data_IF_484059799356
#
_entry.id   IF_484059799356
#
_cell.length_a   1.000
_cell.length_b   1.000
_cell.length_c   1.000
_cell.angle_alpha   90.00
_cell.angle_beta   90.00
_cell.angle_gamma   90.00
#
_symmetry.space_group_name_H-M   'P 1'
#
loop_
_entity.id
_entity.type
_entity.pdbx_description
1 polymer ?
#
# COMPACT_ATOMS: atom_id res chain seq x y z
N UNK A 1 4.27 13.14 -23.51
CA UNK A 1 3.76 13.27 -22.23
C UNK A 1 4.32 12.25 -21.72
N UNK A 2 5.22 12.67 -20.81
CA UNK A 2 5.89 10.94 -20.09
C UNK A 2 5.52 10.87 -18.69
N UNK A 3 4.95 9.37 -18.01
CA UNK A 3 4.30 9.70 -17.29
C UNK A 3 5.80 8.26 -16.12
N UNK A 4 5.16 8.93 -15.20
CA UNK A 4 6.24 8.18 -13.90
C UNK A 4 5.60 7.36 -12.99
N UNK A 5 6.27 6.34 -12.68
CA UNK A 5 5.74 5.15 -12.28
C UNK A 5 7.23 4.61 -11.00
N UNK A 6 6.53 4.61 -9.73
CA UNK A 6 7.27 3.82 -8.28
C UNK A 6 6.67 2.72 -7.97
N UNK A 7 7.63 1.48 -8.07
CA UNK A 7 7.00 0.43 -7.53
C UNK A 7 8.24 0.19 -6.84
N UNK A 8 7.10 -0.68 -5.59
CA UNK A 8 7.58 -1.10 -4.30
C UNK A 8 7.01 -2.50 -4.19
N UNK A 9 7.82 -3.37 -2.96
CA UNK A 9 6.95 -4.76 -2.21
C UNK A 9 7.91 -4.51 -1.35
N UNK A 10 6.77 -5.34 -0.06
CA UNK A 10 7.27 -5.87 1.08
C UNK A 10 7.71 -4.69 2.22
N UNK A 11 6.89 -3.99 2.17
CA UNK A 11 7.28 -3.17 3.11
C UNK A 11 6.93 -3.71 3.97
N UNK A 12 6.68 -4.56 4.88
CA UNK A 12 6.40 -5.41 6.02
C UNK A 12 5.99 -4.30 6.97
N UNK A 13 5.52 -3.67 6.65
CA UNK A 13 5.10 -2.71 7.83
C UNK A 13 5.95 -1.33 8.39
N UNK A 14 6.82 -1.23 7.10
CA UNK A 14 7.82 -0.09 7.32
C UNK A 14 7.77 0.23 6.57
N UNK A 15 6.66 0.86 5.64
CA UNK A 15 5.95 1.70 4.46
C UNK A 15 6.42 2.91 4.76
N UNK A 16 6.27 3.89 6.51
CA UNK A 16 6.58 4.94 6.35
C UNK A 16 8.35 5.48 6.48
N UNK A 17 9.10 4.00 7.00
CA UNK A 17 10.85 4.24 6.41
C UNK A 17 10.84 4.88 4.94
N UNK A 18 9.95 4.23 4.18
CA UNK A 18 10.25 4.77 2.69
C UNK A 18 9.88 6.39 1.79
N UNK A 19 11.23 6.70 1.52
CA UNK A 19 11.10 7.97 0.83
C UNK A 19 10.13 7.65 -0.78
N UNK A 20 9.21 8.20 -0.74
CA UNK A 20 8.48 7.68 -2.00
C UNK A 20 8.71 9.30 -3.08
N UNK A 21 9.59 9.24 -4.36
CA UNK A 21 9.41 10.22 -4.83
C UNK A 21 8.30 11.15 -5.59
N UNK A 22 7.71 11.88 -6.02
CA UNK A 22 6.77 11.91 -6.80
C UNK A 22 6.54 11.30 -7.65
N UNK A 23 5.13 10.75 -8.33
CA UNK A 23 4.71 9.53 -9.43
C UNK A 23 3.50 10.19 -9.72
N UNK A 24 3.31 9.97 -10.78
CA UNK A 24 2.02 9.73 -11.39
C UNK A 24 1.01 8.65 -11.27
N UNK A 25 2.20 7.40 -10.94
CA UNK A 25 1.63 6.50 -10.17
C UNK A 25 2.58 5.74 -9.21
N UNK A 26 1.74 5.04 -8.02
CA UNK A 26 2.46 4.41 -7.11
C UNK A 26 1.83 2.78 -6.84
N UNK A 27 3.10 1.42 -7.36
CA UNK A 27 2.45 0.39 -7.31
C UNK A 27 3.16 -0.45 -6.34
N UNK A 28 2.14 -1.12 -5.25
CA UNK A 28 2.85 -1.76 -4.11
C UNK A 28 2.52 -2.82 -4.72
N UNK A 29 3.30 -3.92 -4.30
CA UNK A 29 3.38 -5.41 -5.45
C UNK A 29 2.86 -6.20 -3.89
N UNK A 30 2.04 -6.28 -3.32
CA UNK A 30 2.29 -7.32 -1.91
C UNK A 30 3.01 -7.21 -0.83
N UNK A 31 3.03 -7.60 0.11
CA UNK A 31 3.46 -7.70 1.42
C UNK A 31 3.45 -6.57 2.69
N UNK A 32 2.37 -5.60 2.46
CA UNK A 32 2.70 -4.50 3.07
C UNK A 32 2.58 -4.79 4.41
N UNK A 33 1.88 -5.66 5.11
CA UNK A 33 1.37 -6.15 6.25
C UNK A 33 2.31 -6.96 6.78
N UNK A 34 2.57 -7.85 7.97
CA UNK A 34 3.38 -8.96 8.67
C UNK A 34 2.93 -9.82 9.22
N UNK A 35 3.55 -10.94 9.17
CA UNK A 35 3.04 -12.54 9.40
C UNK A 35 1.79 -12.37 10.64
N UNK A 36 2.24 -11.71 11.16
CA UNK A 36 1.89 -11.38 12.96
C UNK A 36 0.89 -10.22 13.48
N UNK A 37 0.51 -9.54 13.08
CA UNK A 37 -0.64 -8.54 12.82
C UNK A 37 -1.19 -7.84 12.04
N UNK A 38 -2.62 -8.92 11.05
CA UNK A 38 -3.27 -8.43 10.29
C UNK A 38 -4.57 -7.73 11.50
N UNK A 39 -4.54 -6.42 12.04
CA UNK A 39 -5.66 -5.68 12.66
C UNK A 39 -5.67 -5.06 11.59
N UNK A 40 -7.25 -4.52 11.96
CA UNK A 40 -7.46 -3.48 11.02
C UNK A 40 -7.29 -1.75 11.55
N UNK A 41 -6.52 -1.80 12.53
CA UNK A 41 -5.34 -0.74 12.43
C UNK A 41 -4.34 -0.45 11.98
N UNK A 42 -3.50 -1.63 11.41
CA UNK A 42 -2.30 -1.86 10.13
C UNK A 42 -2.97 -1.53 9.18
N UNK A 43 -4.22 -1.76 8.78
CA UNK A 43 -4.83 -1.21 7.19
C UNK A 43 -5.27 0.10 7.70
N UNK A 44 -5.41 1.09 8.34
CA UNK A 44 -5.74 2.23 8.54
C UNK A 44 -4.77 3.10 8.68
N UNK A 45 -3.88 2.44 9.08
CA UNK A 45 -2.12 2.93 8.80
C UNK A 45 -1.92 3.10 7.69
N UNK A 46 -2.20 2.29 7.11
CA UNK A 46 -1.77 1.90 5.37
C UNK A 46 -2.29 2.86 4.53
N UNK A 47 -3.24 2.89 4.48
CA UNK A 47 -4.57 3.76 4.38
C UNK A 47 -3.99 5.14 4.43
N UNK A 48 -4.37 5.74 5.53
CA UNK A 48 -3.59 6.93 5.79
C UNK A 48 -2.36 7.56 4.92
N UNK A 49 -1.22 6.65 5.17
CA UNK A 49 -0.07 6.88 4.53
C UNK A 49 -0.28 6.48 2.98
N UNK A 50 -1.04 5.88 2.26
CA UNK A 50 -1.47 5.92 1.13
C UNK A 50 -1.90 7.65 0.48
N UNK A 51 -2.56 8.40 1.64
CA UNK A 51 -3.08 9.89 1.37
C UNK A 51 -1.76 10.43 1.10
N UNK A 52 -0.67 10.15 2.29
CA UNK A 52 0.69 10.92 2.17
C UNK A 52 1.30 10.93 1.36
N UNK A 53 1.50 9.67 0.29
CA UNK A 53 2.30 10.11 -0.59
C UNK A 53 1.91 10.73 -1.40
N UNK A 54 3.27 11.47 -2.43
CA UNK A 54 3.26 12.43 -3.16
C UNK A 54 3.53 11.98 -4.58
N UNK A 55 2.08 10.78 -4.86
CA UNK A 55 1.61 10.04 -6.09
C UNK A 55 0.30 10.26 -6.91
N UNK A 56 0.12 10.57 -7.87
CA UNK A 56 -1.22 10.93 -7.99
C UNK A 56 -2.43 10.17 -8.20
N UNK A 57 -1.79 8.76 -7.71
CA UNK A 57 -2.71 7.55 -8.04
C UNK A 57 -1.74 6.28 -7.45
N UNK A 58 -2.46 5.58 -6.38
CA UNK A 58 -1.74 4.81 -5.27
C UNK A 58 -2.69 3.38 -6.18
N UNK A 59 -2.24 2.26 -6.03
CA UNK A 59 -2.52 0.47 -7.00
C UNK A 59 -1.44 -0.15 -6.15
N UNK A 60 -2.68 -1.08 -5.22
CA UNK A 60 -1.82 -2.14 -4.33
C UNK A 60 -2.49 -3.58 -4.74
N UNK A 61 -1.68 -4.61 -4.67
CA UNK A 61 -2.06 -6.23 -4.42
C UNK A 61 -1.96 -6.35 -2.82
N UNK A 62 -2.56 -7.88 -2.69
CA UNK A 62 -2.42 -8.33 -1.52
C UNK A 62 -1.62 -9.52 -1.77
N UNK A 63 0.10 -9.69 -0.84
CA UNK A 63 1.01 -10.40 -1.16
C UNK A 63 0.66 -11.61 -0.14
N UNK A 64 1.33 -12.62 0.06
CA UNK A 64 1.47 -13.94 1.17
C UNK A 64 1.16 -13.59 2.20
N UNK A 65 1.45 -12.31 2.73
CA UNK A 65 1.72 -11.46 4.06
C UNK A 65 0.52 -10.94 4.80
N UNK A 66 -0.54 -10.69 3.68
CA UNK A 66 -1.62 -9.73 3.50
C UNK A 66 -2.55 -10.21 4.01
N UNK A 67 -3.22 -11.31 4.91
CA UNK A 67 -4.15 -11.92 5.05
C UNK A 67 -5.22 -11.05 5.46
N UNK A 68 -4.89 -9.96 6.44
CA UNK A 68 -6.02 -9.14 6.32
C UNK A 68 -6.80 -8.30 5.44
N UNK A 69 -5.97 -8.62 4.26
CA UNK A 69 -6.76 -8.19 3.18
C UNK A 69 -7.24 -9.48 2.16
N UNK A 70 -7.12 -10.16 2.44
CA UNK A 70 -8.26 -11.80 1.96
C UNK A 70 -9.46 -11.43 2.54
N UNK A 71 -9.93 -10.66 3.84
CA UNK A 71 -11.25 -10.38 3.90
C UNK A 71 -11.55 -9.61 2.51
N UNK A 72 -13.04 -9.74 2.23
CA UNK A 72 -13.57 -9.23 1.43
C UNK A 72 -14.52 -8.11 1.57
N UNK A 73 -14.21 -7.30 3.12
CA UNK A 73 -14.90 -6.32 4.02
C UNK A 73 -14.01 -5.18 3.88
N UNK A 74 -12.63 -5.36 3.84
CA UNK A 74 -11.58 -3.74 4.01
C UNK A 74 -11.71 -3.28 2.24
N UNK A 75 -11.75 -1.90 2.57
CA UNK A 75 -11.50 -1.35 1.80
C UNK A 75 -10.65 -0.12 1.22
N UNK A 76 -9.28 -0.04 0.78
CA UNK A 76 -8.82 1.46 1.74
C UNK A 76 -9.50 2.95 0.14
N UNK A 77 -9.60 3.60 1.33
CA UNK A 77 -10.24 5.23 0.95
C UNK A 77 -9.05 5.68 0.01
N UNK A 78 -7.73 5.33 -0.31
CA UNK A 78 -6.65 5.66 -0.73
C UNK A 78 -5.94 5.21 -1.80
N UNK A 79 -6.14 4.09 -2.15
CA UNK A 79 -5.92 3.20 -2.88
C UNK A 79 -6.58 1.58 -3.75
N UNK A 80 -6.27 1.62 -4.88
CA UNK A 80 -7.11 1.23 -5.32
C UNK A 80 -7.03 -0.88 -5.42
N UNK A 81 -7.23 -1.00 -4.54
CA UNK A 81 -7.04 -2.54 -4.26
C UNK A 81 -7.50 -3.62 -5.28
N UNK A 82 -6.70 -4.39 -5.92
CA UNK A 82 -6.77 -5.20 -7.15
C UNK A 82 -6.88 -6.67 -6.42
#
# INVERSE_FOLDING_TARGET
>A
MTTTVCIIADTHRRHRELVIPPCDLLIHCGDICSFQQDDMGTLEDIDCWFAEVPARRVVCIGGNHDFGLQSRGFRFAHAEYL
#
